data_IF_269412692543
#
_entry.id   IF_269412692543
#
_cell.length_a   1.000
_cell.length_b   1.000
_cell.length_c   1.000
_cell.angle_alpha   90.00
_cell.angle_beta   90.00
_cell.angle_gamma   90.00
#
_symmetry.space_group_name_H-M   'P 1'
#
loop_
_entity.id
_entity.type
_entity.pdbx_description
1 polymer ?
#
# COMPACT_ATOMS: atom_id res chain seq x y z
N UNK A 1 -1.57 14.75 -23.69
CA UNK A 1 -0.58 14.33 -23.19
C UNK A 1 0.07 15.18 -23.30
N UNK A 2 0.81 15.95 -24.05
CA UNK A 2 1.83 16.93 -24.10
C UNK A 2 1.41 18.04 -23.35
N UNK A 3 0.11 18.63 -23.76
CA UNK A 3 -0.42 20.10 -22.95
C UNK A 3 -0.39 19.83 -21.02
N UNK A 4 -0.93 18.85 -20.77
CA UNK A 4 -0.47 18.08 -19.28
C UNK A 4 0.56 18.21 -18.81
N UNK A 5 1.37 17.82 -19.54
CA UNK A 5 2.84 17.70 -19.07
C UNK A 5 3.66 19.68 -19.27
N UNK A 6 3.26 20.61 -20.44
CA UNK A 6 3.57 21.43 -20.35
C UNK A 6 3.21 22.16 -19.02
N UNK A 7 1.75 22.23 -18.96
CA UNK A 7 1.18 22.88 -17.76
C UNK A 7 1.59 22.58 -16.55
N UNK A 8 2.44 21.31 -15.81
CA UNK A 8 3.08 20.51 -15.22
C UNK A 8 4.38 21.14 -15.15
N UNK A 9 4.99 21.67 -16.07
CA UNK A 9 6.11 22.07 -16.24
C UNK A 9 6.12 22.96 -16.03
N UNK A 10 5.44 24.31 -16.56
CA UNK A 10 5.04 25.51 -16.31
C UNK A 10 5.17 25.81 -14.72
N UNK A 11 4.17 24.95 -14.24
CA UNK A 11 3.99 25.08 -12.87
C UNK A 11 5.26 24.77 -11.81
N UNK A 12 5.94 23.47 -12.24
CA UNK A 12 6.70 23.47 -11.62
C UNK A 12 7.98 23.81 -11.71
N UNK A 13 8.15 24.77 -12.97
CA UNK A 13 10.02 25.34 -13.24
C UNK A 13 9.89 26.57 -12.12
N UNK A 14 9.13 27.18 -12.03
CA UNK A 14 9.63 28.82 -10.85
C UNK A 14 9.84 27.83 -9.84
N UNK A 15 9.06 26.92 -9.03
CA UNK A 15 9.33 26.30 -7.94
C UNK A 15 11.00 25.63 -7.27
N UNK A 16 11.77 25.52 -8.80
CA UNK A 16 12.91 24.88 -8.87
C UNK A 16 14.15 25.87 -8.02
N UNK A 17 13.13 26.88 -8.35
CA UNK A 17 14.51 27.85 -7.90
C UNK A 17 13.93 28.46 -6.18
N UNK A 18 12.83 27.93 -5.53
CA UNK A 18 12.57 28.54 -4.19
C UNK A 18 13.30 27.93 -3.27
N UNK A 19 13.90 28.18 -2.23
CA UNK A 19 14.07 27.42 -1.39
C UNK A 19 13.42 26.08 -0.73
N UNK A 20 14.05 25.05 0.01
CA UNK A 20 13.78 23.51 0.05
C UNK A 20 12.44 24.21 1.23
N UNK A 21 12.90 24.88 2.14
CA UNK A 21 11.84 25.63 3.16
C UNK A 21 10.38 26.05 2.53
N UNK A 22 10.40 26.60 1.64
CA UNK A 22 9.26 27.86 0.68
C UNK A 22 8.47 26.24 0.18
N UNK A 23 9.23 25.24 -0.42
CA UNK A 23 8.57 23.72 -1.04
C UNK A 23 7.98 23.05 -0.13
N UNK A 24 8.82 23.23 1.12
CA UNK A 24 7.59 22.66 2.23
C UNK A 24 6.86 23.24 2.63
N UNK A 25 6.62 24.48 3.09
CA UNK A 25 5.41 25.00 3.63
C UNK A 25 4.21 24.99 2.44
N UNK A 26 4.36 25.36 0.90
CA UNK A 26 3.57 24.73 -0.13
C UNK A 26 3.11 23.54 0.14
N UNK A 27 3.82 22.52 0.26
CA UNK A 27 3.50 20.89 0.19
C UNK A 27 2.78 20.68 1.28
N UNK A 28 2.87 21.39 2.98
CA UNK A 28 2.28 21.03 3.52
C UNK A 28 0.91 21.85 3.37
N UNK A 29 0.69 22.71 2.73
CA UNK A 29 -0.79 23.30 2.28
C UNK A 29 -1.64 22.88 0.95
N UNK A 30 -0.94 22.47 0.18
CA UNK A 30 -1.80 21.53 -0.70
C UNK A 30 -1.90 20.31 -0.66
N UNK A 31 -1.22 19.40 0.41
CA UNK A 31 -1.14 18.69 1.41
C UNK A 31 -2.58 18.04 2.05
N UNK A 32 -2.67 19.57 3.06
CA UNK A 32 -3.70 19.36 3.67
C UNK A 32 -5.01 19.84 2.89
N UNK A 33 -4.81 20.43 1.65
CA UNK A 33 -5.92 21.08 1.26
C UNK A 33 -6.80 19.50 0.36
N UNK A 34 -5.42 18.40 -0.22
CA UNK A 34 -5.86 17.36 -0.52
C UNK A 34 -6.41 16.44 0.10
N UNK A 35 -5.69 16.20 1.15
CA UNK A 35 -6.53 15.33 2.61
C UNK A 35 -8.17 16.07 2.82
N UNK A 36 -8.52 17.20 2.88
CA UNK A 36 -10.21 17.38 2.66
C UNK A 36 -10.61 17.55 1.48
N UNK A 37 -10.12 17.19 0.28
CA UNK A 37 -10.79 17.34 -1.49
C UNK A 37 -10.78 15.97 -1.70
N UNK A 38 -9.97 15.33 -1.62
CA UNK A 38 -9.73 14.26 -1.82
C UNK A 38 -10.23 12.82 -0.95
N UNK A 39 -11.43 12.75 -0.53
CA UNK A 39 -12.11 12.08 0.11
C UNK A 39 -11.41 10.30 0.12
N UNK A 40 -11.21 9.68 -1.25
CA UNK A 40 -11.46 8.42 -1.48
C UNK A 40 -9.87 8.05 -0.98
N UNK A 41 -8.74 8.89 -1.01
CA UNK A 41 -7.30 8.45 -0.75
C UNK A 41 -7.30 8.64 0.85
N UNK A 42 -8.05 10.02 1.06
CA UNK A 42 -7.97 10.16 2.84
C UNK A 42 -9.13 8.85 3.24
N UNK A 43 -10.24 8.64 2.87
CA UNK A 43 -10.89 6.70 3.53
C UNK A 43 -9.84 6.03 3.72
N UNK A 44 -8.97 5.93 2.35
CA UNK A 44 -8.01 4.48 2.18
C UNK A 44 -7.09 4.93 3.47
N UNK A 45 -6.25 6.07 3.57
CA UNK A 45 -5.21 6.16 4.57
C UNK A 45 -5.64 6.16 6.12
N UNK A 46 -7.33 6.44 6.49
CA UNK A 46 -7.40 6.04 7.19
C UNK A 46 -7.93 4.90 7.94
N UNK A 47 -8.66 3.90 6.41
CA UNK A 47 -8.15 2.57 6.62
C UNK A 47 -7.26 2.04 7.39
N UNK A 48 -6.04 1.84 5.97
CA UNK A 48 -4.52 1.07 6.04
C UNK A 48 -3.93 1.59 7.78
N UNK A 49 -4.11 3.01 8.36
CA UNK A 49 -3.95 3.40 9.59
C UNK A 49 -4.59 2.61 10.80
N UNK A 50 -5.78 1.98 10.07
CA UNK A 50 -6.54 1.18 11.30
C UNK A 50 -6.17 -0.04 11.00
N UNK A 51 -5.47 -0.39 10.03
CA UNK A 51 -5.33 -1.85 9.59
C UNK A 51 -3.59 -2.44 10.43
N UNK A 52 -2.91 -1.14 10.85
CA UNK A 52 -2.09 -1.20 11.17
C UNK A 52 -1.74 -1.85 12.53
N UNK A 53 -2.15 -2.75 12.93
CA UNK A 53 -2.48 -3.62 14.63
C UNK A 53 -0.94 -2.90 15.61
N UNK A 54 -0.14 -2.96 14.86
CA UNK A 54 1.59 -3.19 15.59
C UNK A 54 2.03 -1.67 15.42
N UNK A 55 1.00 -0.41 15.32
CA UNK A 55 1.34 0.79 15.31
C UNK A 55 0.44 1.25 16.67
N UNK A 56 0.95 2.23 17.32
CA UNK A 56 0.25 2.44 18.17
C UNK A 56 -0.22 4.30 17.71
N UNK A 57 -1.53 4.51 17.81
CA UNK A 57 -1.61 5.43 17.23
C UNK A 57 -2.57 6.69 17.85
N UNK A 58 -2.40 7.84 18.55
CA UNK A 58 -2.88 8.59 19.33
C UNK A 58 -3.69 9.15 18.59
N UNK A 59 -3.37 9.92 16.94
CA UNK A 59 -4.56 10.64 16.43
C UNK A 59 -4.30 10.57 15.43
N UNK A 60 -4.92 9.49 14.28
CA UNK A 60 -5.49 8.89 13.14
C UNK A 60 -5.17 9.76 12.57
N UNK A 61 -6.04 10.86 12.37
CA UNK A 61 -6.45 12.03 11.37
C UNK A 61 -5.42 12.51 11.30
N UNK A 62 -4.72 12.64 11.86
CA UNK A 62 -3.52 13.84 12.38
C UNK A 62 -2.03 13.12 11.47
N UNK A 63 -1.82 11.84 11.72
CA UNK A 63 -0.90 11.31 10.69
C UNK A 63 -1.17 10.86 9.23
N UNK A 64 -2.70 10.70 9.24
CA UNK A 64 -3.10 11.13 8.06
C UNK A 64 -2.83 12.14 7.09
N UNK A 65 -3.08 12.90 7.71
CA UNK A 65 -3.02 14.01 6.98
C UNK A 65 -1.54 14.72 6.85
N UNK A 66 -0.90 14.18 7.63
CA UNK A 66 1.10 14.45 7.96
C UNK A 66 1.10 13.17 6.45
N UNK A 67 0.72 12.19 5.86
CA UNK A 67 1.08 11.68 5.26
C UNK A 67 0.90 12.32 3.93
N UNK A 68 -0.75 12.78 3.67
CA UNK A 68 -0.58 13.68 2.87
C UNK A 68 0.36 14.74 2.47
N UNK A 69 0.69 15.89 3.46
CA UNK A 69 1.43 16.91 3.26
C UNK A 69 3.01 16.37 2.63
N UNK A 70 3.26 14.93 3.13
CA UNK A 70 4.52 14.09 3.09
C UNK A 70 4.50 14.30 1.22
N UNK A 71 3.90 13.55 1.19
CA UNK A 71 3.25 12.88 -0.53
C UNK A 71 3.18 14.14 -1.57
N UNK A 72 2.66 15.09 -0.81
CA UNK A 72 2.42 16.53 -1.66
C UNK A 72 4.28 17.29 -1.28
N UNK A 73 4.57 17.62 -0.85
CA UNK A 73 6.17 17.81 -0.44
C UNK A 73 6.93 16.73 -1.33
N UNK A 74 7.16 15.69 -1.57
CA UNK A 74 8.01 14.48 -2.51
C UNK A 74 7.56 15.37 -3.82
N UNK A 75 6.05 14.94 -4.31
CA UNK A 75 5.90 15.34 -5.24
C UNK A 75 6.72 17.08 -5.86
N UNK A 76 6.56 18.14 -5.16
CA UNK A 76 6.72 19.68 -5.29
C UNK A 76 8.21 19.21 -5.41
N UNK A 77 9.01 18.38 -4.73
CA UNK A 77 10.60 18.12 -4.76
C UNK A 77 11.39 17.90 -6.07
N UNK A 78 10.60 17.29 -6.77
CA UNK A 78 10.59 16.66 -8.04
C UNK A 78 11.82 18.50 -8.97
N UNK A 79 10.90 19.14 -9.15
CA UNK A 79 11.05 20.41 -9.46
C UNK A 79 12.39 21.12 -8.63
N UNK A 80 12.66 20.26 -7.64
CA UNK A 80 14.26 20.87 -7.60
C UNK A 80 15.62 19.63 -7.89
N UNK A 81 15.71 18.60 -7.84
CA UNK A 81 15.90 17.10 -8.49
C UNK A 81 16.89 17.55 -9.31
N UNK A 82 15.48 18.44 -10.83
CA UNK A 82 15.59 18.77 -11.66
C UNK A 82 17.29 19.82 -11.60
N UNK A 83 17.34 20.38 -10.79
CA UNK A 83 18.24 21.00 -10.73
C UNK A 83 19.82 20.67 -9.64
N UNK A 84 19.24 20.39 -8.85
CA UNK A 84 20.64 19.71 -7.46
C UNK A 84 21.67 18.95 -8.51
N UNK A 85 22.66 19.55 -8.44
CA UNK A 85 24.24 18.95 -8.59
C UNK A 85 24.50 17.93 -7.46
N UNK A 86 24.28 17.91 -6.90
CA UNK A 86 25.04 17.17 -5.64
C UNK A 86 23.82 16.99 -4.36
N UNK A 87 23.60 16.01 -3.42
CA UNK A 87 23.06 15.63 -2.60
C UNK A 87 23.31 16.07 -1.26
N UNK A 88 24.81 16.27 -1.22
CA UNK A 88 25.76 16.44 0.27
C UNK A 88 24.74 17.61 1.11
N UNK A 89 24.16 18.45 0.37
CA UNK A 89 23.78 19.37 1.35
C UNK A 89 22.92 19.44 1.67
N UNK A 90 21.73 18.56 1.51
CA UNK A 90 20.57 18.00 2.28
C UNK A 90 20.39 16.35 2.58
N UNK A 91 21.16 15.56 2.44
CA UNK A 91 21.42 14.12 2.84
C UNK A 91 22.49 14.11 3.69
N UNK A 92 22.34 13.64 4.58
CA UNK A 92 23.26 13.05 5.43
C UNK A 92 22.47 11.07 5.36
N UNK A 93 24.21 10.49 5.78
CA UNK A 93 23.58 8.78 5.33
C UNK A 93 24.19 8.28 6.73
N UNK A 94 23.67 7.58 7.43
CA UNK A 94 23.23 7.14 8.55
C UNK A 94 24.46 5.44 8.37
N UNK A 95 25.48 5.23 8.40
CA UNK A 95 26.00 3.93 8.10
C UNK A 95 26.22 3.55 6.90
N UNK A 96 26.87 4.57 5.92
CA UNK A 96 26.91 4.40 4.34
C UNK A 96 27.91 3.35 3.89
N UNK A 97 29.22 2.99 5.30
CA UNK A 97 31.01 2.25 4.55
C UNK A 97 30.29 1.11 4.28
N UNK A 98 29.65 0.33 5.19
CA UNK A 98 29.49 -1.07 4.55
C UNK A 98 29.27 -1.04 3.05
N UNK A 99 28.14 -0.61 2.81
CA UNK A 99 27.55 -0.60 1.31
C UNK A 99 28.74 -0.59 0.35
N UNK A 100 29.47 0.71 0.60
CA UNK A 100 30.47 1.27 -0.52
C UNK A 100 31.52 0.23 -0.48
N UNK A 101 31.87 -0.48 0.34
CA UNK A 101 33.07 -1.90 0.93
C UNK A 101 32.51 -2.62 0.06
N UNK A 102 31.37 -3.03 0.22
CA UNK A 102 30.79 -3.97 -0.68
C UNK A 102 30.66 -4.06 -2.20
N UNK A 103 30.24 -2.74 -2.61
CA UNK A 103 30.27 -2.59 -3.75
C UNK A 103 32.20 -2.47 -4.74
N UNK A 104 33.02 -1.59 -3.66
CA UNK A 104 34.60 -1.73 -4.23
C UNK A 104 35.04 -3.31 -4.38
N UNK A 105 34.44 -4.12 -3.54
CA UNK A 105 35.19 -5.32 -3.28
C UNK A 105 34.18 -6.57 -4.36
N UNK A 106 33.02 -5.90 -5.21
CA UNK A 106 32.62 -6.30 -6.63
C UNK A 106 31.51 -6.91 -6.00
N UNK A 107 30.75 -6.72 -4.65
CA UNK A 107 29.62 -7.47 -4.28
C UNK A 107 28.68 -6.70 -4.49
N UNK A 108 27.86 -7.50 -5.13
CA UNK A 108 25.77 -5.92 -5.13
C UNK A 108 25.37 -6.41 -4.21
N UNK A 109 24.42 -5.45 -4.18
CA UNK A 109 23.74 -5.04 -3.02
C UNK A 109 22.23 -5.13 -3.15
N UNK A 110 21.33 -5.62 -2.54
CA UNK A 110 19.84 -5.13 -3.07
C UNK A 110 19.43 -4.25 -1.88
N UNK A 111 19.05 -2.69 -2.45
CA UNK A 111 18.55 -1.61 -1.57
C UNK A 111 17.01 -1.91 -1.25
N UNK A 112 16.51 -2.92 -0.27
CA UNK A 112 15.19 -2.92 0.01
C UNK A 112 14.79 -1.41 0.70
N UNK A 113 13.41 -0.84 -0.12
CA UNK A 113 12.95 0.07 1.07
C UNK A 113 11.63 0.45 0.57
N UNK A 114 11.35 1.92 1.16
CA UNK A 114 9.94 2.09 1.31
C UNK A 114 9.34 3.33 0.87
N UNK A 115 7.89 3.48 0.79
CA UNK A 115 7.55 4.76 -0.29
C UNK A 115 7.57 6.10 1.25
N UNK A 116 8.67 6.13 1.69
CA UNK A 116 9.36 7.06 3.01
C UNK A 116 9.40 8.65 2.52
N UNK A 117 9.24 9.53 3.50
CA UNK A 117 9.77 11.26 3.48
C UNK A 117 10.37 11.22 1.55
N UNK A 118 10.80 11.72 1.38
CA UNK A 118 10.79 11.72 -0.37
C UNK A 118 11.99 10.37 -0.78
N UNK A 119 11.64 8.86 -1.12
CA UNK A 119 12.16 7.24 -1.58
C UNK A 119 13.18 8.33 -2.59
N UNK A 120 12.78 8.97 -3.90
CA UNK A 120 13.61 9.50 -4.58
C UNK A 120 15.18 9.93 -4.34
N UNK A 121 15.38 10.35 -3.25
CA UNK A 121 16.88 10.65 -3.08
C UNK A 121 17.71 9.59 -2.83
N UNK A 122 16.89 8.21 -2.36
CA UNK A 122 17.71 6.91 -2.25
C UNK A 122 18.39 6.67 -2.78
N UNK A 123 17.94 7.03 -4.54
CA UNK A 123 18.37 6.63 -5.69
C UNK A 123 19.20 7.28 -6.58
N UNK A 124 19.26 8.66 -6.09
CA UNK A 124 20.19 10.53 -6.39
C UNK A 124 21.11 10.06 -5.44
N UNK A 125 20.73 9.27 -4.50
CA UNK A 125 21.99 9.74 -3.00
C UNK A 125 23.17 8.34 -3.75
N UNK A 126 22.16 7.24 -3.52
CA UNK A 126 22.97 5.81 -3.90
C UNK A 126 23.88 6.15 -5.17
N UNK A 127 22.90 6.60 -6.19
CA UNK A 127 24.19 7.04 -7.66
C UNK A 127 24.97 7.26 -7.74
N UNK A 128 24.91 8.93 -6.87
CA UNK A 128 26.58 9.43 -6.59
C UNK A 128 27.51 8.99 -5.95
N UNK A 129 27.42 7.35 -5.48
CA UNK A 129 28.43 7.50 -4.42
C UNK A 129 28.55 5.61 -5.04
N UNK A 130 27.87 5.03 -6.01
CA UNK A 130 28.06 3.60 -6.03
C UNK A 130 27.07 3.35 -7.57
N UNK A 131 28.07 2.67 -8.79
CA UNK A 131 27.08 2.74 -9.56
C UNK A 131 25.84 1.63 -9.24
N UNK A 132 24.41 1.62 -9.60
CA UNK A 132 23.41 1.37 -9.65
C UNK A 132 21.98 1.19 -10.40
N UNK A 133 20.85 0.32 -10.32
CA UNK A 133 19.77 0.33 -10.64
C UNK A 133 18.60 0.65 -9.71
N UNK A 134 17.53 0.95 -10.18
CA UNK A 134 16.72 0.95 -9.65
C UNK A 134 15.07 0.30 -10.42
N UNK A 135 14.38 -0.37 -9.92
CA UNK A 135 12.74 -0.70 -10.27
C UNK A 135 12.00 0.63 -10.33
N UNK A 136 11.60 0.66 -11.60
CA UNK A 136 10.37 1.92 -11.61
C UNK A 136 9.53 1.34 -12.59
N UNK A 137 8.09 1.59 -12.01
CA UNK A 137 7.01 1.81 -12.98
C UNK A 137 6.58 2.52 -14.04
N UNK A 138 6.80 2.21 -15.46
CA UNK A 138 6.11 3.30 -15.92
C UNK A 138 4.86 4.59 -15.44
N UNK A 139 4.91 5.63 -15.91
CA UNK A 139 3.66 6.15 -15.79
C UNK A 139 3.06 6.64 -17.12
N UNK A 140 2.00 7.03 -17.11
CA UNK A 140 0.77 7.07 -18.26
C UNK A 140 1.35 8.16 -18.84
N UNK A 141 1.40 9.61 -18.34
CA UNK A 141 1.99 9.94 -19.43
C UNK A 141 3.34 10.01 -19.86
N UNK A 142 3.69 9.52 -21.37
CA UNK A 142 5.50 9.35 -21.86
C UNK A 142 6.14 10.61 -21.72
N UNK A 143 5.59 11.68 -21.86
CA UNK A 143 6.62 13.30 -21.52
C UNK A 143 7.21 13.49 -19.91
N UNK A 144 5.93 13.13 -18.97
CA UNK A 144 6.34 13.57 -17.95
C UNK A 144 7.25 11.55 -17.10
N UNK A 145 7.16 11.11 -17.70
CA UNK A 145 8.41 9.95 -17.77
C UNK A 145 9.24 10.24 -18.09
N UNK A 146 9.56 10.89 -19.15
CA UNK A 146 11.27 10.85 -19.67
C UNK A 146 11.45 11.43 -18.35
N UNK A 147 10.83 12.84 -18.35
CA UNK A 147 11.49 13.85 -17.70
C UNK A 147 11.74 13.37 -16.34
N UNK A 148 11.05 12.27 -15.47
CA UNK A 148 11.55 11.82 -14.39
C UNK A 148 12.29 10.89 -13.96
N UNK A 149 12.76 9.98 -15.53
CA UNK A 149 14.03 9.52 -15.59
C UNK A 149 14.81 10.26 -15.69
N UNK A 150 14.80 11.35 -16.73
CA UNK A 150 16.25 12.08 -16.63
C UNK A 150 16.91 12.90 -15.73
N UNK A 151 15.81 12.99 -14.24
CA UNK A 151 16.19 13.67 -12.67
C UNK A 151 17.04 11.96 -12.61
N UNK A 152 16.14 10.52 -12.81
CA UNK A 152 16.62 9.59 -11.74
C UNK A 152 17.91 9.11 -12.33
N UNK A 153 18.36 8.83 -13.27
CA UNK A 153 19.21 8.71 -14.39
C UNK A 153 20.19 9.79 -14.18
N UNK A 154 19.78 11.22 -13.97
CA UNK A 154 21.29 12.36 -13.54
C UNK A 154 22.46 11.48 -13.24
N UNK A 155 22.94 10.82 -12.20
CA UNK A 155 24.23 10.52 -11.65
C UNK A 155 24.73 9.30 -12.34
N UNK A 156 23.90 8.38 -13.47
CA UNK A 156 24.58 7.13 -14.24
C UNK A 156 23.95 6.29 -13.61
N UNK A 157 23.21 6.33 -12.91
CA UNK A 157 22.22 5.03 -12.34
C UNK A 157 20.95 5.19 -13.61
N UNK A 158 20.48 3.85 -13.75
CA UNK A 158 19.44 2.87 -14.76
C UNK A 158 18.21 2.90 -14.07
N UNK A 159 16.57 3.06 -14.96
CA UNK A 159 15.90 2.83 -14.29
C UNK A 159 15.00 1.75 -15.19
N UNK A 160 15.05 0.48 -14.21
CA UNK A 160 14.17 -0.38 -15.21
C UNK A 160 12.95 -0.93 -14.57
N UNK A 161 11.93 -1.35 -15.63
CA UNK A 161 10.87 -1.77 -15.08
C UNK A 161 10.11 -3.14 -14.70
N UNK A 162 9.66 -3.11 -13.87
CA UNK A 162 9.20 -4.93 -13.07
C UNK A 162 9.61 -5.46 -14.18
N UNK A 163 9.01 -5.36 -15.39
CA UNK A 163 8.88 -7.17 -16.28
C UNK A 163 10.75 -7.29 -16.28
N UNK A 164 11.61 -6.15 -16.38
CA UNK A 164 12.75 -6.63 -16.33
C UNK A 164 13.56 -6.67 -15.28
N UNK A 165 13.56 -6.34 -13.83
CA UNK A 165 13.78 -6.63 -12.77
C UNK A 165 14.47 -7.85 -12.71
N UNK A 166 13.88 -9.36 -12.80
CA UNK A 166 14.60 -10.29 -12.62
C UNK A 166 15.91 -10.32 -13.56
N UNK A 167 16.09 -9.98 -14.84
CA UNK A 167 16.60 -10.37 -16.04
C UNK A 167 17.84 -8.94 -15.47
N UNK A 168 17.49 -7.76 -15.61
CA UNK A 168 18.47 -6.67 -15.37
C UNK A 168 18.73 -6.40 -14.35
N UNK A 169 18.26 -7.01 -12.97
CA UNK A 169 18.39 -6.91 -11.61
C UNK A 169 20.06 -7.86 -11.36
N UNK A 170 19.75 -8.94 -11.56
CA UNK A 170 20.41 -10.57 -11.58
C UNK A 170 21.91 -9.64 -12.41
N UNK A 171 21.43 -9.40 -13.39
CA UNK A 171 22.86 -8.88 -14.28
C UNK A 171 23.60 -7.37 -13.65
N UNK A 172 22.83 -6.92 -12.98
CA UNK A 172 23.27 -5.66 -12.19
C UNK A 172 24.20 -6.10 -11.25
N UNK A 173 23.14 -7.30 -10.22
CA UNK A 173 24.29 -7.39 -8.91
C UNK A 173 25.51 -8.39 -9.55
N UNK A 174 25.15 -9.52 -10.20
CA UNK A 174 26.65 -10.06 -10.78
C UNK A 174 27.39 -9.02 -11.05
N UNK A 175 27.52 -7.92 -11.74
CA UNK A 175 28.55 -6.99 -12.05
C UNK A 175 29.06 -5.90 -10.61
N UNK A 176 28.42 -6.01 -9.65
CA UNK A 176 28.98 -5.35 -8.19
C UNK A 176 28.28 -4.26 -8.22
N UNK A 177 27.10 -4.43 -8.76
CA UNK A 177 26.59 -2.69 -8.58
C UNK A 177 24.69 -3.08 -7.67
N UNK A 178 24.28 -1.92 -7.34
CA UNK A 178 23.06 -2.15 -6.37
C UNK A 178 22.16 -2.06 -6.96
N UNK A 179 21.21 -2.67 -6.52
CA UNK A 179 19.98 -3.08 -7.46
C UNK A 179 18.42 -2.38 -6.02
N UNK A 180 18.32 -0.68 -6.64
CA UNK A 180 17.07 -0.41 -5.79
C UNK A 180 15.31 -0.82 -5.57
N UNK A 181 15.07 -1.75 -4.74
CA UNK A 181 13.72 -1.84 -4.57
C UNK A 181 12.58 -1.46 -4.11
N UNK A 182 11.78 0.03 -4.11
CA UNK A 182 10.91 0.14 -3.01
C UNK A 182 9.68 -0.85 -3.27
N UNK A 183 10.15 -1.65 -2.12
CA UNK A 183 8.83 -3.37 -2.07
C UNK A 183 7.89 -2.95 -1.58
N UNK A 184 7.19 -2.00 -0.64
CA UNK A 184 6.54 -2.15 0.49
C UNK A 184 5.02 -1.45 -0.61
N UNK A 185 4.83 -2.02 -1.49
CA UNK A 185 3.28 -1.69 -2.21
C UNK A 185 2.69 -2.60 -2.51
N UNK A 186 1.49 -3.22 -1.71
CA UNK A 186 0.73 -4.01 -2.04
C UNK A 186 0.84 -5.21 -3.72
N UNK A 187 1.36 -6.18 -3.65
CA UNK A 187 1.06 -7.25 -4.76
C UNK A 187 0.33 -8.57 -4.83
N UNK A 188 -1.12 -8.12 -4.76
CA UNK A 188 -2.30 -9.10 -4.21
C UNK A 188 -2.20 -10.71 -4.99
N UNK A 189 -1.55 -10.47 -6.35
CA UNK A 189 -1.53 -11.64 -7.43
C UNK A 189 0.27 -12.61 -7.42
N UNK A 190 0.58 -12.00 -6.00
CA UNK A 190 1.65 -12.69 -5.62
C UNK A 190 1.25 -13.88 -4.65
N UNK A 191 1.77 -14.90 -4.83
CA UNK A 191 1.88 -16.07 -4.15
C UNK A 191 3.12 -16.02 -2.81
N UNK A 192 3.10 -15.27 -2.25
CA UNK A 192 4.00 -14.68 -1.35
C UNK A 192 3.61 -13.59 -0.60
N UNK A 193 3.26 -13.58 0.71
CA UNK A 193 2.47 -12.41 1.70
C UNK A 193 3.26 -12.72 3.12
N UNK A 194 3.63 -11.74 3.54
CA UNK A 194 4.83 -11.59 5.31
C UNK A 194 3.54 -10.33 6.10
N UNK A 195 4.00 -10.29 6.94
CA UNK A 195 3.37 -9.92 8.19
C UNK A 195 3.87 -8.54 8.01
N UNK A 196 2.93 -7.28 7.95
CA UNK A 196 3.22 -5.61 8.21
C UNK A 196 2.09 -4.91 8.67
N UNK A 197 2.42 -4.77 10.17
CA UNK A 197 2.01 -4.35 11.22
C UNK A 197 1.16 -5.09 11.75
N UNK A 198 1.50 -6.05 12.10
CA UNK A 198 0.66 -7.51 12.67
C UNK A 198 -0.04 -8.04 11.44
N UNK A 199 -0.69 -7.81 10.42
CA UNK A 199 -1.54 -7.90 9.33
C UNK A 199 -0.91 -8.90 8.35
N UNK A 200 -1.36 -9.43 7.57
CA UNK A 200 -0.72 -10.34 6.63
C UNK A 200 -0.72 -9.27 5.15
N UNK A 201 0.07 -9.17 4.68
CA UNK A 201 -0.13 -8.18 3.53
C UNK A 201 0.74 -8.54 1.87
N UNK A 202 0.37 -8.84 1.14
CA UNK A 202 0.60 -9.50 -0.10
C UNK A 202 1.93 -8.60 -0.47
N UNK A 203 3.42 -9.24 -0.94
CA UNK A 203 4.72 -8.13 -0.86
C UNK A 203 5.72 -8.71 -1.76
N UNK A 204 6.04 -8.34 -2.97
CA UNK A 204 7.26 -8.62 -3.58
C UNK A 204 8.01 -9.50 -3.07
N UNK A 205 8.16 -10.79 -3.19
CA UNK A 205 9.19 -11.55 -2.99
C UNK A 205 10.55 -11.47 -3.45
N UNK A 206 10.84 -10.25 -4.78
CA UNK A 206 12.27 -10.43 -5.68
C UNK A 206 13.41 -9.79 -5.04
N UNK A 207 13.15 -8.75 -3.75
CA UNK A 207 14.48 -8.95 -3.16
C UNK A 207 15.19 -10.21 -2.58
N UNK A 208 14.38 -11.06 -2.18
CA UNK A 208 14.41 -12.39 -1.87
C UNK A 208 15.24 -13.18 -2.85
N UNK A 209 14.39 -13.52 -3.43
CA UNK A 209 14.68 -14.16 -4.99
C UNK A 209 15.93 -13.83 -5.70
N UNK A 210 16.28 -12.72 -5.72
CA UNK A 210 17.62 -12.15 -6.05
C UNK A 210 18.08 -12.15 -5.37
N UNK A 211 18.76 -12.11 -3.77
CA UNK A 211 19.63 -12.35 -2.58
C UNK A 211 20.05 -13.90 -3.30
N UNK A 212 18.95 -14.63 -2.90
CA UNK A 212 19.54 -16.36 -2.68
C UNK A 212 20.17 -16.65 -3.96
N UNK A 213 19.51 -16.17 -5.47
CA UNK A 213 20.22 -16.50 -6.56
C UNK A 213 21.40 -15.62 -7.02
N UNK A 214 22.02 -14.75 -6.14
CA UNK A 214 23.38 -14.01 -6.54
C UNK A 214 23.77 -13.87 -5.44
N UNK A 215 23.73 -14.88 -4.14
CA UNK A 215 24.42 -14.36 -3.10
C UNK A 215 24.66 -13.00 -2.99
N UNK A 216 23.68 -12.06 -3.42
CA UNK A 216 24.24 -10.80 -3.06
C UNK A 216 23.13 -10.24 -1.18
N UNK A 217 23.50 -10.03 -0.68
CA UNK A 217 23.15 -9.24 0.76
C UNK A 217 21.37 -8.09 0.22
N UNK A 218 20.68 -8.28 0.79
CA UNK A 218 20.06 -7.52 1.68
C UNK A 218 19.99 -6.04 2.27
N UNK A 219 19.97 -5.01 2.14
CA UNK A 219 20.55 -4.15 3.28
C UNK A 219 18.97 -3.08 2.44
N UNK A 220 18.02 -2.78 4.10
CA UNK A 220 17.17 -2.18 3.90
C UNK A 220 17.69 -0.78 3.89
N UNK A 221 17.26 -0.04 3.01
CA UNK A 221 17.53 1.55 3.32
C UNK A 221 15.97 2.54 3.72
N UNK A 222 16.06 3.19 4.38
CA UNK A 222 14.86 3.81 5.15
C UNK A 222 14.99 5.41 4.87
N UNK A 223 14.60 6.36 4.68
CA UNK A 223 14.58 7.54 4.76
C UNK A 223 13.53 8.60 5.57
N UNK A 224 14.19 9.61 6.15
CA UNK A 224 13.25 10.44 6.68
C UNK A 224 13.61 12.00 6.90
N UNK A 225 12.81 12.44 6.88
CA UNK A 225 12.58 14.40 6.31
C UNK A 225 13.02 14.95 7.77
N UNK A 226 13.35 15.77 7.92
CA UNK A 226 13.96 16.67 9.58
C UNK A 226 14.35 17.40 9.72
N UNK A 227 13.65 19.07 10.21
CA UNK A 227 14.02 19.93 10.18
C UNK A 227 14.52 20.51 8.38
N UNK A 228 14.16 19.79 7.52
CA UNK A 228 14.33 20.46 5.95
C UNK A 228 15.92 19.72 6.00
N UNK A 229 16.27 18.65 6.18
CA UNK A 229 17.15 17.79 5.75
C UNK A 229 16.73 16.04 5.45
N UNK A 230 17.43 15.66 4.79
CA UNK A 230 16.96 13.93 4.87
C UNK A 230 18.15 13.33 5.66
N UNK A 231 18.01 12.20 6.27
CA UNK A 231 18.61 10.98 7.06
C UNK A 231 18.23 10.04 6.33
N UNK A 232 19.26 9.29 5.31
CA UNK A 232 19.09 8.16 5.16
C UNK A 232 19.92 7.05 6.18
N UNK A 233 19.27 5.77 6.24
CA UNK A 233 20.09 4.75 7.21
C UNK A 233 19.86 3.28 6.48
N UNK A 234 20.54 3.12 6.31
CA UNK A 234 21.64 2.05 5.81
C UNK A 234 21.38 0.57 6.91
N UNK A 235 20.44 -0.02 6.96
CA UNK A 235 21.02 -1.62 7.88
C UNK A 235 21.98 -2.20 8.05
N UNK A 236 22.42 -3.18 8.53
CA UNK A 236 23.22 -4.11 8.08
C UNK A 236 22.85 -4.95 7.49
N UNK A 237 23.89 -5.77 6.24
CA UNK A 237 23.34 -6.69 5.81
C UNK A 237 22.59 -8.02 5.84
N UNK A 238 21.42 -7.97 5.36
CA UNK A 238 20.50 -9.87 5.60
C UNK A 238 21.64 -10.61 4.55
N UNK A 239 22.58 -11.58 4.64
CA UNK A 239 22.83 -12.35 3.88
C UNK A 239 21.97 -13.69 3.68
N UNK A 240 21.63 -13.73 1.99
CA UNK A 240 21.42 -15.20 2.26
C UNK A 240 22.24 -16.71 2.71
N UNK A 241 21.47 -17.38 2.77
CA UNK A 241 22.10 -18.86 3.01
C UNK A 241 21.91 -19.95 1.96
N UNK A 242 23.01 -20.25 1.64
CA UNK A 242 22.71 -21.19 0.00
C UNK A 242 22.45 -22.66 1.06
N UNK A 243 22.62 -22.81 2.50
CA UNK A 243 22.67 -24.55 2.72
C UNK A 243 21.21 -24.51 2.76
N UNK A 244 20.25 -23.31 2.86
CA UNK A 244 18.30 -23.61 3.37
C UNK A 244 17.86 -23.50 2.64
N UNK A 245 16.94 -23.95 2.57
CA UNK A 245 15.90 -24.03 1.17
C UNK A 245 15.44 -22.52 0.99
N UNK A 246 15.42 -22.19 -0.62
CA UNK A 246 15.17 -20.63 -1.14
C UNK A 246 13.59 -20.29 -0.74
N UNK A 247 12.37 -21.12 -0.47
CA UNK A 247 11.62 -20.76 0.43
C UNK A 247 11.39 -20.40 1.63
N UNK A 248 12.37 -21.01 3.04
CA UNK A 248 12.60 -20.49 3.84
C UNK A 248 13.38 -19.22 3.86
N UNK A 249 14.96 -19.01 3.39
CA UNK A 249 15.61 -17.43 3.26
C UNK A 249 14.82 -16.79 2.17
N UNK A 250 13.28 -16.97 1.48
CA UNK A 250 12.28 -15.76 1.02
C UNK A 250 11.73 -15.06 2.44
N UNK A 251 10.89 -16.45 3.17
CA UNK A 251 10.35 -15.61 4.36
C UNK A 251 11.34 -15.07 5.33
N UNK A 252 12.45 -15.45 5.69
CA UNK A 252 13.50 -14.67 6.60
C UNK A 252 13.72 -13.57 6.39
N UNK A 253 14.44 -13.31 4.99
CA UNK A 253 15.00 -12.42 4.61
C UNK A 253 14.15 -11.21 4.07
N UNK A 254 12.62 -11.59 3.77
CA UNK A 254 11.14 -10.39 3.58
C UNK A 254 10.79 -10.55 4.90
N UNK A 255 10.85 -11.29 6.17
CA UNK A 255 10.46 -10.92 7.19
C UNK A 255 11.44 -10.10 7.77
N UNK A 256 13.03 -9.87 7.94
CA UNK A 256 13.59 -9.05 8.64
C UNK A 256 13.60 -8.13 8.10
N UNK A 257 13.67 -7.74 6.76
CA UNK A 257 13.46 -6.44 5.66
C UNK A 257 12.31 -5.57 5.95
N UNK A 258 11.36 -6.18 6.12
CA UNK A 258 10.12 -5.79 6.74
C UNK A 258 9.83 -5.21 7.97
N UNK A 259 10.41 -5.94 9.19
CA UNK A 259 10.75 -5.08 10.44
C UNK A 259 10.82 -4.01 10.28
N UNK A 260 12.82 -3.99 9.83
CA UNK A 260 12.99 -2.81 9.49
C UNK A 260 12.51 -1.70 9.21
N UNK A 261 11.59 -2.22 8.18
CA UNK A 261 10.90 -0.67 7.69
C UNK A 261 10.19 -0.38 8.51
N UNK A 262 9.54 -1.25 9.14
CA UNK A 262 8.12 -0.89 10.24
C UNK A 262 8.85 0.20 11.85
N UNK A 263 9.86 -0.50 11.52
CA UNK A 263 11.01 0.08 12.87
C UNK A 263 10.89 1.62 13.12
N UNK A 264 11.36 1.79 11.73
CA UNK A 264 11.15 3.46 10.83
C UNK A 264 10.20 3.93 10.50
N UNK A 265 9.33 3.18 10.20
CA UNK A 265 7.88 4.16 10.25
C UNK A 265 7.47 4.49 11.08
N UNK A 266 7.29 3.25 12.06
CA UNK A 266 7.02 3.84 13.76
C UNK A 266 7.19 4.73 14.31
N UNK A 267 8.03 5.41 13.84
CA UNK A 267 9.26 6.54 14.80
C UNK A 267 8.63 7.87 13.77
N UNK A 268 7.83 7.60 12.24
CA UNK A 268 7.50 8.89 11.90
C UNK A 268 6.82 8.44 11.03
N UNK A 269 5.62 7.97 11.11
CA UNK A 269 4.46 7.56 10.41
C UNK A 269 3.66 8.54 9.26
N UNK A 270 3.33 9.52 9.62
CA UNK A 270 3.09 11.02 9.12
C UNK A 270 4.15 10.84 7.45
N UNK A 271 5.41 10.18 7.62
CA UNK A 271 5.88 10.18 6.54
C UNK A 271 5.41 9.20 5.46
N UNK A 272 5.43 7.67 5.51
CA UNK A 272 5.04 6.75 4.98
C UNK A 272 3.58 6.94 3.64
N UNK A 273 3.58 6.25 2.85
CA UNK A 273 2.41 6.27 1.48
C UNK A 273 1.13 5.68 2.36
N UNK A 274 0.41 6.41 3.20
CA UNK A 274 -0.85 5.79 3.49
C UNK A 274 -1.44 5.66 2.87
N UNK A 275 -1.64 6.50 1.40
CA UNK A 275 -3.05 6.47 0.40
C UNK A 275 -2.66 5.27 -0.32
N UNK A 276 -1.41 4.51 -0.59
CA UNK A 276 -1.92 3.10 -0.99
C UNK A 276 -2.38 2.05 -0.47
N UNK A 277 -3.22 1.30 -1.15
CA UNK A 277 -4.00 0.39 -0.50
C UNK A 277 -3.03 -1.13 0.19
N UNK A 278 -2.18 -1.11 0.92
CA UNK A 278 -0.93 -1.75 1.66
C UNK A 278 -1.68 -3.23 1.96
N UNK A 279 -2.38 -3.08 1.91
CA UNK A 279 -3.34 -4.62 2.68
C UNK A 279 -4.75 -4.93 1.58
N UNK A 280 -4.61 -4.68 0.13
CA UNK A 280 -4.98 -5.04 -0.56
C UNK A 280 -5.27 -6.37 -1.52
N UNK A 281 -6.48 -7.15 -1.21
CA UNK A 281 -6.74 -8.48 -1.79
C UNK A 281 -6.78 -9.11 -2.73
N UNK A 282 -6.44 -9.80 -3.45
CA UNK A 282 -7.25 -10.31 -4.63
C UNK A 282 -8.35 -10.16 -4.39
N UNK A 283 -9.25 -9.50 -4.96
CA UNK A 283 -10.46 -9.89 -4.94
C UNK A 283 -11.06 -10.75 -6.30
N UNK A 284 -12.02 -11.55 -6.10
CA UNK A 284 -12.59 -12.18 -7.17
C UNK A 284 -12.83 -11.39 -8.45
N UNK A 285 -12.55 -12.00 -9.74
CA UNK A 285 -13.01 -11.25 -10.68
C UNK A 285 -14.42 -10.98 -11.47
N UNK A 286 -15.23 -12.16 -10.60
CA UNK A 286 -16.64 -11.76 -10.86
C UNK A 286 -17.47 -10.93 -10.05
N UNK A 287 -16.65 -10.37 -8.87
CA UNK A 287 -17.40 -9.49 -8.65
C UNK A 287 -17.32 -7.39 -9.13
N UNK A 288 -18.61 -6.92 -8.89
CA UNK A 288 -18.42 -5.35 -9.49
C UNK A 288 -17.68 -4.60 -8.63
N UNK A 289 -16.69 -3.85 -9.43
CA UNK A 289 -15.52 -2.94 -9.21
C UNK A 289 -15.82 -2.21 -7.73
N UNK A 290 -17.36 -1.48 -7.89
CA UNK A 290 -18.15 -0.92 -6.27
C UNK A 290 -17.92 -1.76 -5.25
N UNK A 291 -17.51 -3.07 -5.27
CA UNK A 291 -17.49 -3.86 -4.54
C UNK A 291 -16.41 -4.88 -3.81
N UNK A 292 -15.48 -3.95 -4.68
CA UNK A 292 -14.12 -4.84 -4.43
C UNK A 292 -13.10 -4.44 -3.62
N UNK A 293 -13.65 -4.50 -2.13
CA UNK A 293 -13.13 -4.29 -1.39
C UNK A 293 -12.62 -4.97 -0.50
N UNK A 294 -11.07 -4.81 0.22
CA UNK A 294 -10.39 -5.95 1.07
C UNK A 294 -11.01 -6.05 2.87
N UNK A 295 -11.30 -4.89 3.33
CA UNK A 295 -12.09 -4.63 4.65
C UNK A 295 -13.56 -4.45 5.27
N UNK A 296 -13.85 -5.91 5.63
CA UNK A 296 -15.47 -6.04 5.27
C UNK A 296 -16.13 -5.86 6.62
N UNK A 297 -17.65 -5.02 7.09
CA UNK A 297 -17.93 -5.29 7.93
C UNK A 297 -19.50 -5.94 7.67
N UNK A 298 -20.27 -6.96 8.79
CA UNK A 298 -20.76 -7.29 8.49
C UNK A 298 -21.93 -6.99 10.11
N UNK A 299 -23.22 -6.21 9.79
CA UNK A 299 -24.47 -5.95 11.15
C UNK A 299 -25.21 -7.05 11.17
N UNK A 300 -25.22 -7.82 11.95
CA UNK A 300 -26.45 -8.80 12.07
C UNK A 300 -27.32 -8.03 12.69
N UNK A 301 -28.62 -8.36 12.13
CA UNK A 301 -29.92 -8.21 13.26
C UNK A 301 -30.05 -9.60 14.03
N UNK A 302 -31.12 -9.39 14.79
CA UNK A 302 -31.01 -10.68 15.79
C UNK A 302 -31.87 -12.14 15.52
N UNK A 303 -32.54 -11.75 14.17
CA UNK A 303 -33.08 -12.82 13.40
C UNK A 303 -31.97 -12.71 12.15
N UNK A 304 -31.08 -13.78 12.02
CA UNK A 304 -30.29 -13.90 10.80
C UNK A 304 -30.22 -15.06 10.46
N UNK A 305 -30.43 -15.46 9.41
CA UNK A 305 -30.18 -16.55 8.83
C UNK A 305 -28.32 -16.35 8.76
N UNK A 306 -28.09 -17.03 9.58
CA UNK A 306 -26.21 -17.78 9.59
C UNK A 306 -25.94 -18.08 8.56
N UNK A 307 -26.62 -19.50 8.00
CA UNK A 307 -26.23 -19.99 6.72
C UNK A 307 -25.46 -19.17 5.69
N UNK A 308 -26.44 -18.07 5.43
CA UNK A 308 -25.12 -16.61 4.72
C UNK A 308 -24.51 -15.99 4.50
N UNK A 309 -23.65 -16.18 5.78
CA UNK A 309 -22.18 -16.07 6.53
C UNK A 309 -21.18 -16.87 5.04
N UNK A 310 -21.62 -18.05 5.15
CA UNK A 310 -20.52 -18.73 4.29
C UNK A 310 -20.68 -18.28 2.78
N UNK A 311 -21.68 -17.58 2.48
CA UNK A 311 -21.96 -16.73 0.68
C UNK A 311 -20.74 -15.43 0.99
N UNK A 312 -20.83 -14.93 2.10
CA UNK A 312 -19.78 -13.70 2.00
C UNK A 312 -18.34 -14.31 1.94
N UNK A 313 -17.76 -15.30 2.42
CA UNK A 313 -16.83 -16.09 2.38
C UNK A 313 -16.69 -16.68 1.19
N UNK A 314 -17.32 -17.02 0.28
CA UNK A 314 -17.33 -17.68 -1.05
C UNK A 314 -17.16 -16.33 -2.24
N UNK A 315 -17.76 -15.30 -1.68
CA UNK A 315 -17.62 -14.03 -2.52
C UNK A 315 -16.11 -13.28 -2.50
N UNK A 316 -15.60 -13.38 -0.70
CA UNK A 316 -14.50 -12.51 -0.49
C UNK A 316 -13.53 -13.37 0.39
N UNK A 317 -13.01 -14.77 -0.43
CA UNK A 317 -12.46 -15.16 0.52
C UNK A 317 -10.71 -15.13 1.20
N UNK A 318 -10.79 -13.64 0.51
CA UNK A 318 -8.92 -12.99 0.96
C UNK A 318 -9.47 -11.86 2.10
N UNK A 319 -10.89 -11.44 1.85
CA UNK A 319 -11.08 -10.28 2.67
C UNK A 319 -11.14 -10.42 4.04
N UNK A 320 -10.54 -9.37 5.06
CA UNK A 320 -10.84 -9.00 6.11
C UNK A 320 -12.22 -8.70 6.82
N UNK A 321 -12.66 -10.33 7.76
CA UNK A 321 -14.05 -9.70 7.75
C UNK A 321 -14.02 -9.43 9.28
N UNK A 322 -15.22 -8.71 9.70
CA UNK A 322 -15.42 -8.47 11.20
C UNK A 322 -17.08 -8.54 10.89
N UNK A 323 -17.54 -9.31 11.91
CA UNK A 323 -18.89 -9.33 12.28
C UNK A 323 -19.41 -8.59 13.35
N UNK A 324 -20.52 -7.79 13.73
CA UNK A 324 -21.00 -7.13 14.66
C UNK A 324 -22.32 -7.69 14.59
N UNK A 325 -22.63 -8.74 16.24
CA UNK A 325 -23.70 -9.62 15.87
C UNK A 325 -24.27 -8.88 17.34
N UNK A 326 -25.76 -9.91 18.01
CA UNK A 326 -26.42 -9.80 19.28
C UNK A 326 -25.43 -10.49 20.20
N UNK A 327 -25.75 -10.01 21.26
CA UNK A 327 -24.68 -11.01 22.35
C UNK A 327 -25.52 -12.24 22.49
N UNK A 328 -24.92 -13.01 22.46
CA UNK A 328 -25.29 -14.26 22.62
C UNK A 328 -25.59 -15.25 21.12
N UNK A 329 -25.43 -14.72 19.92
CA UNK A 329 -25.22 -15.30 18.26
C UNK A 329 -23.69 -16.17 18.49
N UNK A 330 -23.88 -17.02 18.43
CA UNK A 330 -23.27 -18.48 18.30
C UNK A 330 -22.67 -18.36 16.37
N UNK A 331 -21.34 -17.59 16.12
CA UNK A 331 -20.94 -17.35 14.44
C UNK A 331 -19.57 -19.00 14.51
N UNK A 332 -20.03 -19.92 13.58
CA UNK A 332 -19.00 -20.28 13.75
C UNK A 332 -18.46 -20.36 11.61
N UNK A 333 -18.11 -19.20 11.55
CA UNK A 333 -17.18 -18.73 10.51
C UNK A 333 -15.85 -19.09 10.97
N UNK A 334 -14.83 -19.34 9.77
CA UNK A 334 -13.62 -19.22 10.17
C UNK A 334 -13.21 -18.09 9.82
N UNK A 335 -11.70 -17.79 10.08
CA UNK A 335 -11.09 -16.25 9.35
C UNK A 335 -11.70 -15.06 10.22
N UNK A 336 -12.88 -14.42 10.89
CA UNK A 336 -13.77 -13.64 10.81
C UNK A 336 -13.81 -12.98 12.75
N UNK A 337 -13.48 -11.85 12.74
CA UNK A 337 -13.09 -11.70 13.85
C UNK A 337 -14.84 -10.73 14.38
N UNK A 338 -15.14 -11.35 15.57
CA UNK A 338 -16.76 -11.17 15.98
C UNK A 338 -16.63 -10.46 16.75
N UNK A 339 -17.57 -9.25 16.98
CA UNK A 339 -17.70 -8.21 18.24
C UNK A 339 -19.45 -8.38 18.27
N UNK A 340 -19.56 -8.22 19.57
CA UNK A 340 -20.83 -8.19 20.06
C UNK A 340 -21.43 -7.06 20.54
N UNK A 341 -22.87 -6.97 20.53
CA UNK A 341 -23.70 -5.75 20.98
C UNK A 341 -25.02 -5.94 21.18
N UNK A 342 -25.11 -5.45 22.88
CA UNK A 342 -26.57 -6.21 23.33
C UNK A 342 -27.61 -4.56 23.22
N UNK A 343 -27.45 -3.32 22.90
CA UNK A 343 -27.69 -1.96 22.66
C UNK A 343 -26.99 -1.04 21.28
N UNK A 344 -28.52 -0.52 21.14
CA UNK A 344 -28.12 -0.14 19.96
C UNK A 344 -27.05 0.78 19.54
N UNK A 345 -26.92 1.51 20.60
CA UNK A 345 -25.81 2.74 20.65
C UNK A 345 -24.17 1.63 20.36
N UNK A 346 -24.33 0.75 20.88
CA UNK A 346 -23.08 -0.03 20.70
C UNK A 346 -22.94 -0.13 18.89
N UNK A 347 -23.79 -0.42 18.04
CA UNK A 347 -23.38 -0.07 16.85
C UNK A 347 -22.82 0.95 15.76
N UNK A 348 -22.55 2.09 16.63
CA UNK A 348 -22.27 3.39 16.63
C UNK A 348 -20.15 3.43 16.97
N UNK A 349 -19.92 2.07 16.57
CA UNK A 349 -18.66 2.22 16.53
C UNK A 349 -17.49 2.89 15.92
N UNK A 350 -16.11 3.56 16.55
CA UNK A 350 -15.62 3.95 15.97
C UNK A 350 -14.41 3.48 15.28
N UNK A 351 -14.63 2.62 14.19
CA UNK A 351 -13.28 2.10 13.84
C UNK A 351 -13.27 1.94 12.04
N UNK A 352 -11.63 3.08 11.69
CA UNK A 352 -11.79 3.08 9.97
C UNK A 352 -11.24 1.81 9.48
N UNK A 353 -11.23 0.77 9.76
CA UNK A 353 -10.90 -0.61 9.16
C UNK A 353 -11.75 -0.77 8.27
N UNK A 354 -13.04 -0.73 8.35
CA UNK A 354 -14.38 -1.10 7.16
C UNK A 354 -14.30 -0.08 5.92
N UNK A 355 -14.05 -0.51 4.55
CA UNK A 355 -14.46 0.17 3.14
C UNK A 355 -15.68 -0.35 2.55
N UNK A 356 -16.26 -1.65 3.40
CA UNK A 356 -17.09 -1.84 2.86
C UNK A 356 -18.10 -2.79 4.09
N UNK A 357 -19.44 -1.83 4.35
CA UNK A 357 -20.37 -2.38 5.48
C UNK A 357 -21.30 -2.85 4.68
N UNK A 358 -21.76 -4.25 5.55
CA UNK A 358 -23.67 -4.38 5.26
C UNK A 358 -24.20 -4.37 6.61
N UNK A 359 -25.28 -3.48 6.56
CA UNK A 359 -26.12 -3.13 7.38
C UNK A 359 -27.34 -3.73 7.64
N UNK A 360 -27.36 -4.98 8.03
CA UNK A 360 -28.78 -5.50 8.50
C UNK A 360 -29.39 -5.85 9.84
N UNK A 361 -28.79 -4.53 10.64
CA UNK A 361 -29.67 -4.19 11.95
C UNK A 361 -30.90 -3.31 12.07
N UNK A 362 -31.22 -2.97 10.71
CA UNK A 362 -32.54 -1.86 10.06
C UNK A 362 -32.13 -0.31 10.56
N UNK A 363 -31.28 -0.08 11.24
CA UNK A 363 -30.48 0.61 11.69
C UNK A 363 -30.22 2.25 10.52
N UNK A 364 -30.75 3.03 9.77
CA UNK A 364 -30.75 3.91 8.57
C UNK A 364 -29.44 5.07 9.28
N UNK A 365 -29.43 5.15 10.29
CA UNK A 365 -28.31 6.13 10.94
C UNK A 365 -27.15 5.40 10.21
N UNK A 366 -26.87 4.45 10.37
CA UNK A 366 -25.78 3.38 10.12
C UNK A 366 -24.74 3.77 9.13
N UNK A 367 -25.96 4.18 7.87
CA UNK A 367 -24.89 4.75 7.02
C UNK A 367 -23.83 5.90 6.84
N UNK A 368 -24.70 6.94 7.10
CA UNK A 368 -24.29 8.20 7.36
C UNK A 368 -22.76 8.11 8.30
N UNK A 369 -22.91 7.15 9.70
CA UNK A 369 -21.88 7.19 10.40
C UNK A 369 -20.57 6.68 9.88
N UNK A 370 -20.83 5.27 8.96
CA UNK A 370 -19.95 4.92 8.35
C UNK A 370 -19.49 5.51 7.52
N UNK A 371 -19.70 6.10 6.25
CA UNK A 371 -19.59 7.12 5.01
C UNK A 371 -18.81 8.13 5.64
N UNK A 372 -19.29 8.90 7.07
CA UNK A 372 -18.36 9.91 7.25
C UNK A 372 -16.79 9.13 8.16
N UNK A 373 -16.92 7.81 8.26
CA UNK A 373 -15.27 7.19 8.34
C UNK A 373 -14.54 6.94 6.99
N UNK A 374 -14.11 5.71 7.12
CA UNK A 374 -13.86 4.97 6.16
C UNK A 374 -14.73 4.57 4.77
N UNK A 375 -15.59 4.21 5.47
CA UNK A 375 -16.57 3.31 4.34
C UNK A 375 -16.71 3.89 3.32
N UNK A 376 -16.25 3.28 1.91
CA UNK A 376 -16.97 3.40 0.78
C UNK A 376 -18.57 3.49 0.12
N UNK A 377 -18.78 2.29 0.87
CA UNK A 377 -20.07 1.83 0.20
C UNK A 377 -20.50 1.05 1.84
N UNK A 378 -21.98 1.50 1.93
CA UNK A 378 -22.81 0.97 3.47
C UNK A 378 -24.22 0.14 2.59
N UNK A 379 -24.47 -1.07 2.33
CA UNK A 379 -25.56 -1.83 1.71
C UNK A 379 -26.57 -2.48 2.63
N UNK A 380 -27.69 -1.81 2.88
CA UNK A 380 -28.45 -3.08 3.60
C UNK A 380 -29.24 -3.61 2.36
N UNK A 381 -30.42 -4.34 3.17
CA UNK A 381 -31.19 -5.35 1.81
C UNK A 381 -31.58 -4.67 1.31
N UNK A 382 -32.45 -3.59 1.01
CA UNK A 382 -32.68 -2.86 0.27
C UNK A 382 -32.26 -2.58 -1.25
N UNK A 383 -31.00 -1.94 -0.85
CA UNK A 383 -29.77 -1.94 -1.64
C UNK A 383 -29.00 -2.85 -2.28
N UNK A 384 -29.26 -4.37 -1.70
CA UNK A 384 -29.19 -5.51 -2.25
C UNK A 384 -29.85 -5.59 -3.47
N UNK A 385 -31.66 -5.67 -3.13
CA UNK A 385 -32.44 -5.92 -4.14
C UNK A 385 -32.43 -4.78 -5.20
N UNK A 386 -32.10 -3.73 -4.97
CA UNK A 386 -32.31 -2.70 -6.20
C UNK A 386 -31.05 -3.27 -7.08
N UNK A 387 -30.08 -3.50 -6.09
CA UNK A 387 -28.72 -4.04 -7.01
C UNK A 387 -29.03 -5.36 -7.86
N UNK A 388 -29.99 -5.62 -7.81
CA UNK A 388 -30.05 -6.79 -9.04
C UNK A 388 -31.39 -6.62 -10.15
N UNK A 389 -30.96 -6.78 -11.08
CA UNK A 389 -31.94 -6.23 -12.43
C UNK A 389 -33.12 -7.68 -11.89
N UNK A 390 -34.35 -6.73 -12.09
CA UNK A 390 -35.59 -7.32 -11.48
C UNK A 390 -35.79 -8.63 -12.78
N UNK A 391 -35.38 -8.72 -13.61
CA UNK A 391 -35.13 -9.88 -14.64
C UNK A 391 -34.57 -10.98 -14.08
N UNK A 392 -33.33 -10.84 -13.15
CA UNK A 392 -32.45 -11.55 -11.94
C UNK A 392 -33.12 -11.88 -11.17
N UNK A 393 -33.80 -11.56 -10.60
CA UNK A 393 -34.61 -12.18 -8.54
C UNK A 393 -35.46 -13.40 -8.98
N UNK A 394 -35.17 -14.57 -8.89
CA UNK A 394 -36.17 -15.47 -9.59
C UNK A 394 -37.01 -15.64 -8.27
N UNK A 395 -38.61 -16.03 -8.35
CA UNK A 395 -39.34 -16.69 -7.02
C UNK A 395 -38.74 -17.77 -6.25
N UNK A 396 -38.27 -17.63 -5.07
CA UNK A 396 -37.39 -18.70 -4.04
C UNK A 396 -36.52 -18.34 -4.08
N UNK A 397 -35.69 -17.89 -4.73
CA UNK A 397 -34.71 -17.02 -4.32
C UNK A 397 -34.23 -16.98 -2.81
N UNK A 398 -33.27 -17.73 -1.86
CA UNK A 398 -32.91 -17.35 -0.97
C UNK A 398 -31.66 -16.32 -0.21
N UNK A 399 -31.57 -15.05 1.00
CA UNK A 399 -30.59 -14.18 0.88
C UNK A 399 -29.18 -15.26 0.53
N UNK A 400 -28.73 -15.84 0.03
CA UNK A 400 -27.52 -16.34 -0.65
C UNK A 400 -27.58 -16.05 -1.88
N UNK A 401 -28.45 -16.07 -2.33
CA UNK A 401 -28.81 -16.01 -3.43
C UNK A 401 -29.14 -14.99 -4.27
N UNK A 402 -29.47 -13.98 -2.97
CA UNK A 402 -29.64 -12.26 -3.63
C UNK A 402 -28.26 -11.99 -3.58
N UNK A 403 -27.39 -11.99 -2.32
CA UNK A 403 -25.89 -11.88 -2.02
C UNK A 403 -25.16 -11.97 -3.51
N UNK A 404 -25.02 -13.02 -4.04
CA UNK A 404 -24.48 -13.69 -4.93
C UNK A 404 -24.80 -12.76 -6.56
N UNK A 405 -26.29 -12.48 -6.36
CA UNK A 405 -26.82 -12.18 -7.99
C UNK A 405 -26.25 -10.35 -8.06
N UNK A 406 -26.38 -9.46 -6.44
CA UNK A 406 -26.42 -8.27 -6.49
C UNK A 406 -24.91 -7.84 -6.09
N UNK A 407 -24.08 -8.96 -6.05
CA UNK A 407 -22.70 -8.25 -6.03
C UNK A 407 -21.70 -8.80 -6.64
N UNK A 408 -21.97 -9.35 -7.88
CA UNK A 408 -21.31 -10.74 -8.55
C UNK A 408 -21.64 -10.40 -10.02
N UNK A 409 -20.53 -10.81 -10.98
CA UNK A 409 -21.22 -10.50 -12.58
C UNK A 409 -21.97 -11.85 -13.11
N UNK A 410 -23.00 -11.67 -13.58
CA UNK A 410 -24.05 -13.09 -14.22
C UNK A 410 -23.00 -14.32 -14.24
N UNK A 411 -21.98 -14.03 -15.46
CA UNK A 411 -21.30 -15.27 -16.24
C UNK A 411 -20.41 -15.68 -15.57
N UNK A 412 -20.03 -15.30 -14.32
CA UNK A 412 -18.50 -15.95 -13.54
C UNK A 412 -18.60 -16.44 -11.97
N UNK A 413 -19.75 -16.84 -11.51
CA UNK A 413 -19.67 -17.97 -10.24
C UNK A 413 -20.65 -19.14 -10.34
N UNK A 414 -21.30 -19.01 -12.06
CA UNK A 414 -22.13 -19.79 -12.09
C UNK A 414 -22.07 -21.06 -12.77
N UNK A 415 -21.31 -21.14 -13.43
CA UNK A 415 -20.57 -22.24 -14.54
C UNK A 415 -20.00 -23.80 -13.96
N UNK A 416 -19.53 -23.58 -12.63
CA UNK A 416 -18.86 -24.44 -12.22
C UNK A 416 -19.83 -26.03 -11.10
N UNK A 417 -21.27 -25.54 -11.86
CA UNK A 417 -22.00 -27.01 -11.13
C UNK A 417 -22.83 -27.30 -12.05
N UNK A 418 -22.52 -27.60 -13.67
CA UNK A 418 -23.49 -27.70 -14.50
C UNK A 418 -22.16 -28.83 -15.38
N UNK A 419 -21.75 -29.96 -14.92
CA UNK A 419 -21.40 -31.33 -15.42
C UNK A 419 -21.74 -32.38 -14.21
#
# INVERSE_FOLDING_TARGET
MKLTYLAIRALTFPLSFLPFKVIHLIGKGLGTLAYYTMTKYRKRALSNLSLAENLDIKDLKKIAKASFQNLAITTLEYSKFSRIKNTKKIIICENPKLAKELIDKGTGIIFFCGHQANWELLFLEGTQRMPGVAVGRPIKNPFLYKWIVSIREKFGGMIITPKETIKEGLRALKKGKFLGIVGDQALPESEYAFDFFGRRAWTTPAPAILSYRTGCPIMVATIRRERGKYFIHYSDPIWPNPDSPMEEEIHRMMKESLLILEDDIRKRPGQWLWQHNRWKQETPDNVYYRYRWDTILIILPKDFDLNALKTFREIYPKAFMTILAPLGTSISLKGVEVLYYEKEKELFITDYRFKLVFNFSGNKKLRRHFMKQSAFEVLDYEALKNGVAQEHLLPGDDFSMLLKKALTRPNTLWRKNAS
#
